data_IF_875256582181
#
_entry.id   IF_875256582181
#
_cell.length_a   1.000
_cell.length_b   1.000
_cell.length_c   1.000
_cell.angle_alpha   90.00
_cell.angle_beta   90.00
_cell.angle_gamma   90.00
#
_symmetry.space_group_name_H-M   'P 1'
#
loop_
_entity.id
_entity.type
_entity.pdbx_description
1 polymer ?
#
# COMPACT_ATOMS: atom_id res chain seq x y z
N UNK A 1 -3.25 14.51 2.00
CA UNK A 1 -4.31 13.67 1.69
C UNK A 1 -5.32 14.64 1.46
N UNK A 2 -5.59 15.06 -0.21
CA UNK A 2 -6.82 15.81 -0.89
C UNK A 2 -7.91 14.16 -0.62
N UNK A 3 -8.55 15.09 -0.21
CA UNK A 3 -10.09 14.14 -0.44
C UNK A 3 -11.19 15.44 -1.28
N UNK A 4 -11.98 14.14 -2.31
CA UNK A 4 -13.18 14.33 -2.61
C UNK A 4 -14.54 13.84 -2.02
N UNK A 5 -15.28 14.69 -1.73
CA UNK A 5 -16.26 14.46 -0.25
C UNK A 5 -17.43 13.63 -0.84
N UNK A 6 -17.36 12.46 -1.92
CA UNK A 6 -18.17 11.54 -1.64
C UNK A 6 -17.26 10.16 -1.46
N UNK A 7 -16.23 9.99 -1.70
CA UNK A 7 -15.53 9.21 -2.47
C UNK A 7 -14.84 8.31 -1.27
N UNK A 8 -15.40 6.31 -1.38
CA UNK A 8 -14.86 5.71 -0.68
C UNK A 8 -13.59 5.18 -0.88
N UNK A 9 -12.68 6.03 -1.08
CA UNK A 9 -11.31 6.22 -1.66
C UNK A 9 -10.16 7.05 -0.39
N UNK A 10 -8.99 5.99 0.32
CA UNK A 10 -8.17 7.05 0.91
C UNK A 10 -6.92 7.19 0.23
N UNK A 11 -6.52 8.34 -0.01
CA UNK A 11 -5.16 8.97 -1.50
C UNK A 11 -4.09 8.99 -0.43
N UNK A 12 -3.09 8.36 -0.82
CA UNK A 12 -1.89 8.86 -0.09
C UNK A 12 -1.00 9.24 -0.91
N UNK A 13 -0.07 10.49 -0.37
CA UNK A 13 0.74 11.30 -0.67
C UNK A 13 1.89 10.55 -1.24
N UNK A 14 2.72 11.20 -2.13
CA UNK A 14 4.02 10.90 -2.17
C UNK A 14 5.16 11.10 -1.55
N UNK A 15 4.74 12.16 0.18
CA UNK A 15 6.18 12.23 0.62
C UNK A 15 5.38 11.13 1.25
N UNK A 16 4.71 10.56 1.91
CA UNK A 16 3.79 9.53 2.85
C UNK A 16 4.75 8.21 2.36
N UNK A 17 4.53 8.12 0.83
CA UNK A 17 5.20 7.28 0.17
C UNK A 17 6.94 7.12 0.42
N UNK A 18 7.70 8.23 0.62
CA UNK A 18 9.17 8.15 0.84
C UNK A 18 9.19 8.02 1.92
N UNK A 19 8.46 8.27 2.98
CA UNK A 19 8.90 7.91 4.35
C UNK A 19 8.75 6.07 4.86
N UNK A 20 7.59 6.51 4.23
CA UNK A 20 7.25 4.90 4.39
C UNK A 20 8.21 3.65 3.36
N UNK A 21 8.99 4.19 2.43
CA UNK A 21 10.08 3.79 1.83
C UNK A 21 11.12 3.81 3.09
N UNK A 22 11.41 4.50 3.27
CA UNK A 22 12.44 4.68 4.39
C UNK A 22 12.25 3.47 5.91
N UNK A 23 11.08 3.46 6.05
CA UNK A 23 10.73 2.60 7.14
C UNK A 23 11.00 0.96 6.67
N UNK A 24 10.68 0.79 5.31
CA UNK A 24 10.82 -0.94 4.78
C UNK A 24 12.41 -0.87 4.83
N UNK A 25 12.99 0.08 3.62
CA UNK A 25 14.53 0.28 4.24
C UNK A 25 15.44 0.23 5.46
N UNK A 26 14.84 0.97 6.21
CA UNK A 26 15.73 0.75 7.89
C UNK A 26 15.17 -0.97 8.59
N UNK A 27 14.13 -1.05 8.26
CA UNK A 27 13.45 -3.00 8.54
C UNK A 27 14.48 -3.93 7.80
N UNK A 28 15.13 -3.54 6.90
CA UNK A 28 15.35 -4.75 6.12
C UNK A 28 16.58 -4.75 6.24
N UNK A 29 17.45 -3.61 6.16
CA UNK A 29 18.97 -3.04 6.22
C UNK A 29 19.54 -3.79 7.77
N UNK A 30 18.63 -3.60 8.98
CA UNK A 30 18.84 -3.96 9.82
C UNK A 30 19.07 -5.93 10.00
N UNK A 31 18.88 -6.11 9.04
CA UNK A 31 18.43 -7.60 9.11
C UNK A 31 19.59 -8.28 8.08
N UNK A 32 19.75 -7.51 7.38
CA UNK A 32 20.96 -7.97 5.95
C UNK A 32 22.55 -8.43 6.96
N UNK A 33 22.90 -9.47 6.76
CA UNK A 33 23.98 -9.85 6.47
C UNK A 33 25.12 -9.20 5.52
N UNK A 34 25.83 -8.06 5.92
CA UNK A 34 26.88 -7.59 5.43
C UNK A 34 27.53 -8.42 4.60
N UNK A 35 27.94 -9.30 5.17
CA UNK A 35 29.24 -10.14 4.22
C UNK A 35 28.29 -10.89 2.70
N UNK A 36 26.66 -10.97 2.96
CA UNK A 36 25.96 -11.01 1.59
C UNK A 36 25.25 -10.53 1.28
N UNK A 37 25.58 -9.45 1.33
CA UNK A 37 24.68 -8.25 0.69
C UNK A 37 24.89 -6.63 0.84
N UNK A 38 25.44 -5.81 0.14
CA UNK A 38 25.42 -4.58 -0.19
C UNK A 38 24.61 -3.94 -0.27
N UNK A 39 24.41 -3.02 0.75
CA UNK A 39 23.29 -2.06 1.32
C UNK A 39 23.08 -1.38 0.23
N UNK A 40 23.76 -0.97 -0.51
CA UNK A 40 23.78 0.26 -1.26
C UNK A 40 22.88 -0.30 -3.08
N UNK A 41 22.73 -1.77 -3.21
CA UNK A 41 22.29 -2.77 -3.49
C UNK A 41 20.65 -2.69 -3.54
N UNK A 42 20.55 -2.30 -2.13
CA UNK A 42 19.21 -2.15 -1.77
C UNK A 42 18.48 -1.41 -1.26
N UNK A 43 19.23 -0.24 -1.35
CA UNK A 43 18.45 1.67 -1.38
C UNK A 43 18.54 1.97 -2.70
N UNK A 44 18.79 1.08 -3.68
CA UNK A 44 18.04 1.30 -4.88
C UNK A 44 19.12 1.70 -6.20
N UNK A 45 20.24 1.31 -5.73
CA UNK A 45 21.31 0.91 -6.88
C UNK A 45 21.66 0.24 -7.60
N UNK A 46 21.09 -0.82 -8.17
CA UNK A 46 21.29 -2.10 -8.54
C UNK A 46 19.82 -2.59 -9.39
N UNK A 47 20.12 -3.79 -9.96
CA UNK A 47 19.09 -4.38 -10.88
C UNK A 47 18.14 -5.21 -10.16
N UNK A 48 17.07 -4.35 -10.74
CA UNK A 48 15.63 -5.47 -10.01
C UNK A 48 15.25 -6.32 -9.22
N UNK A 49 16.35 -7.44 -9.91
CA UNK A 49 16.45 -8.67 -9.62
C UNK A 49 17.53 -8.83 -8.79
N UNK A 50 17.52 -10.29 -8.29
CA UNK A 50 18.58 -11.14 -7.82
C UNK A 50 18.84 -12.01 -8.46
N UNK A 51 19.80 -13.13 -8.61
CA UNK A 51 20.09 -13.79 -9.47
C UNK A 51 20.83 -14.97 -8.50
N UNK A 52 20.00 -16.16 -7.82
CA UNK A 52 20.48 -17.13 -6.90
C UNK A 52 21.64 -18.10 -7.51
N UNK A 53 22.42 -18.88 -7.04
CA UNK A 53 23.48 -20.26 -7.94
C UNK A 53 22.78 -20.75 -7.98
N UNK A 54 21.42 -20.88 -7.92
CA UNK A 54 20.85 -22.13 -8.67
C UNK A 54 20.06 -21.61 -9.98
N UNK A 55 19.79 -20.53 -10.34
CA UNK A 55 19.98 -19.75 -11.38
C UNK A 55 18.67 -18.99 -11.29
N UNK A 56 17.98 -19.41 -9.77
CA UNK A 56 16.67 -18.55 -9.80
C UNK A 56 16.36 -17.16 -9.82
N UNK A 57 15.81 -16.08 -10.61
CA UNK A 57 15.60 -14.86 -10.39
C UNK A 57 14.53 -14.53 -9.60
N UNK A 58 14.49 -14.00 -8.50
CA UNK A 58 13.39 -13.22 -7.56
C UNK A 58 13.69 -11.58 -7.99
N UNK A 59 12.64 -10.97 -7.55
CA UNK A 59 12.39 -9.38 -7.53
C UNK A 59 12.85 -8.89 -6.46
N UNK A 60 13.96 -7.96 -6.17
CA UNK A 60 14.31 -7.98 -4.90
C UNK A 60 13.62 -6.73 -3.58
N UNK A 61 12.54 -6.50 -4.96
CA UNK A 61 11.60 -5.84 -4.44
C UNK A 61 10.65 -6.21 -3.65
N UNK A 62 10.04 -7.41 -3.69
CA UNK A 62 9.16 -8.49 -2.94
C UNK A 62 10.29 -9.20 -1.98
N UNK A 63 11.86 -9.11 -2.16
CA UNK A 63 12.59 -9.41 -1.43
C UNK A 63 12.27 -8.91 0.09
N UNK A 64 12.55 -7.72 -0.36
CA UNK A 64 12.47 -5.76 0.66
C UNK A 64 11.16 -6.64 1.63
N UNK A 65 10.09 -6.20 0.65
CA UNK A 65 8.85 -6.14 1.49
C UNK A 65 8.26 -7.40 2.03
N UNK A 66 8.55 -8.62 1.97
CA UNK A 66 8.75 -9.73 2.86
C UNK A 66 9.63 -9.81 4.07
N UNK A 67 11.21 -8.99 3.63
CA UNK A 67 11.67 -9.08 5.32
C UNK A 67 11.12 -8.08 6.18
N UNK A 68 10.51 -7.02 5.60
CA UNK A 68 9.81 -6.05 6.61
C UNK A 68 8.78 -6.42 7.06
N UNK A 69 8.06 -7.54 6.28
CA UNK A 69 6.87 -8.21 7.08
C UNK A 69 6.85 -9.09 8.19
N UNK A 70 8.00 -10.06 8.60
CA UNK A 70 8.22 -10.59 9.02
C UNK A 70 8.32 -10.26 10.62
N UNK A 71 7.71 -10.75 11.51
CA UNK A 71 8.04 -9.72 13.27
C UNK A 71 7.80 -8.74 13.11
N UNK A 72 7.15 -7.83 12.09
CA UNK A 72 6.63 -6.50 12.20
C UNK A 72 5.42 -6.42 12.91
N UNK A 73 5.02 -5.31 13.41
CA UNK A 73 3.99 -5.10 14.19
C UNK A 73 2.99 -4.41 13.30
N UNK A 74 1.44 -4.93 13.58
CA UNK A 74 0.61 -4.07 12.30
C UNK A 74 0.65 -2.83 11.71
N UNK A 75 0.83 -1.61 12.54
CA UNK A 75 1.48 -0.30 11.66
C UNK A 75 2.64 -0.68 10.38
N UNK A 76 3.46 -0.91 11.38
CA UNK A 76 4.75 -1.63 10.06
C UNK A 76 4.15 -1.94 8.99
N UNK A 77 3.23 -3.16 9.10
CA UNK A 77 3.12 -4.04 8.19
C UNK A 77 2.03 -3.28 7.28
N UNK A 78 1.45 -2.48 7.73
CA UNK A 78 0.45 -1.62 6.66
C UNK A 78 1.04 -0.23 6.16
N UNK A 79 2.13 0.10 6.65
CA UNK A 79 3.06 0.97 5.97
C UNK A 79 3.89 -0.20 4.61
N UNK A 80 4.29 -0.98 5.13
CA UNK A 80 4.95 -1.70 3.95
C UNK A 80 3.79 -2.25 3.02
N UNK A 81 2.51 -2.72 3.08
CA UNK A 81 1.43 -2.57 2.22
C UNK A 81 0.84 -1.78 1.45
N UNK A 82 1.40 -0.42 2.02
CA UNK A 82 0.83 0.77 1.74
C UNK A 82 2.00 1.04 0.33
N UNK A 83 3.24 0.94 0.58
CA UNK A 83 4.02 0.99 -0.27
C UNK A 83 4.40 0.04 -1.40
N UNK A 84 3.78 -1.53 -1.09
CA UNK A 84 3.71 -2.17 -2.23
C UNK A 84 2.36 -2.08 -3.44
N UNK A 85 1.37 -1.40 -2.57
CA UNK A 85 0.23 -1.34 -3.11
C UNK A 85 -0.07 0.40 -3.77
N UNK A 86 1.15 0.96 -3.91
CA UNK A 86 0.76 2.77 -4.32
C UNK A 86 0.96 2.32 -5.48
N UNK A 87 1.22 1.75 -6.88
CA UNK A 87 0.65 1.27 -8.44
C UNK A 87 -0.50 0.37 -8.74
N UNK A 88 -0.74 -0.25 -7.42
CA UNK A 88 -1.96 -1.14 -7.92
C UNK A 88 -3.23 -1.53 -6.94
N UNK A 89 -3.16 -0.19 -6.24
CA UNK A 89 -4.52 -0.15 -5.84
C UNK A 89 -4.65 -1.45 -4.33
N UNK A 90 -4.83 -1.03 -3.30
CA UNK A 90 -5.41 -1.64 -2.43
C UNK A 90 -6.79 -1.94 -1.77
N UNK A 91 -7.20 -2.71 -0.84
CA UNK A 91 -8.15 -2.75 -0.43
C UNK A 91 -9.26 -3.33 0.45
N UNK A 92 -9.94 -2.61 1.45
CA UNK A 92 -10.98 -3.05 2.63
C UNK A 92 -12.21 -3.26 2.70
N UNK A 93 -12.61 -4.63 2.89
CA UNK A 93 -14.09 -5.07 2.92
C UNK A 93 -14.28 -4.28 4.53
N UNK A 94 -15.64 -3.70 3.88
CA UNK A 94 -16.62 -3.45 4.87
C UNK A 94 -16.43 -3.68 6.30
N UNK A 95 -16.94 -4.73 6.45
CA UNK A 95 -16.88 -5.69 8.03
C UNK A 95 -15.16 -5.16 8.57
N UNK A 96 -14.14 -4.90 7.80
CA UNK A 96 -12.88 -4.86 7.83
C UNK A 96 -12.52 -3.79 8.55
N UNK A 97 -13.08 -2.60 8.29
CA UNK A 97 -12.42 -1.23 8.51
C UNK A 97 -12.52 -0.34 9.33
N UNK A 98 -13.28 -1.19 10.60
CA UNK A 98 -12.95 -1.11 11.89
C UNK A 98 -11.39 -1.53 12.32
N UNK A 99 -11.61 -2.66 12.20
CA UNK A 99 -9.94 -2.98 11.91
C UNK A 99 -8.38 -2.71 11.66
N UNK A 100 -8.83 -2.25 10.29
CA UNK A 100 -7.62 -1.12 9.75
C UNK A 100 -7.35 -0.08 10.49
N UNK A 101 -8.70 0.86 11.02
CA UNK A 101 -8.70 2.23 11.81
C UNK A 101 -7.94 1.81 13.20
N UNK A 102 -7.98 0.73 13.58
CA UNK A 102 -7.38 0.04 14.97
C UNK A 102 -5.91 0.16 14.72
N UNK A 103 -5.60 -0.34 13.44
CA UNK A 103 -3.87 -0.17 13.27
C UNK A 103 -3.39 0.75 12.90
N UNK A 104 -4.61 1.76 12.43
CA UNK A 104 -3.74 3.25 12.16
C UNK A 104 -3.78 4.34 13.41
N UNK A 105 -4.82 4.23 14.64
CA UNK A 105 -4.86 4.58 15.38
C UNK A 105 -3.45 4.53 16.30
N UNK A 106 -3.61 2.81 16.40
CA UNK A 106 -2.47 2.13 17.24
C UNK A 106 -0.87 2.85 16.92
N UNK A 107 -1.11 3.18 15.17
CA UNK A 107 0.49 3.81 14.66
C UNK A 107 1.05 4.38 14.89
N UNK A 108 -0.41 5.80 15.25
CA UNK A 108 -0.67 7.20 15.70
C UNK A 108 0.07 6.98 16.97
N UNK A 109 -0.54 6.62 18.15
CA UNK A 109 -0.24 6.59 19.26
C UNK A 109 1.40 5.81 19.29
N UNK A 110 1.97 5.30 18.84
CA UNK A 110 3.13 4.52 18.88
C UNK A 110 4.18 5.40 18.11
N UNK A 111 4.01 6.39 17.46
CA UNK A 111 4.56 6.76 16.42
C UNK A 111 5.40 6.08 15.27
N UNK A 112 4.94 5.21 15.28
CA UNK A 112 4.85 4.77 13.54
C UNK A 112 4.08 4.75 12.80
N UNK A 113 3.36 5.67 12.58
CA UNK A 113 2.77 6.45 11.60
C UNK A 113 2.68 8.01 12.17
N UNK A 114 3.20 8.96 11.24
CA UNK A 114 2.95 10.54 11.44
C UNK A 114 2.11 11.17 11.84
N UNK A 115 1.95 11.93 12.65
CA UNK A 115 0.71 12.47 12.39
C UNK A 115 0.65 13.90 11.72
N UNK A 116 1.76 14.41 10.92
CA UNK A 116 1.76 15.77 10.11
C UNK A 116 2.52 15.24 8.98
N UNK A 117 2.38 15.63 8.23
CA UNK A 117 2.71 15.77 6.63
C UNK A 117 3.06 16.46 5.62
N UNK A 118 3.88 17.15 5.28
CA UNK A 118 3.98 18.04 4.11
C UNK A 118 3.97 16.95 2.62
N UNK A 119 3.42 17.65 1.67
CA UNK A 119 3.28 17.33 0.44
C UNK A 119 4.17 17.87 -0.47
N UNK A 120 4.54 17.20 -1.87
CA UNK A 120 6.07 18.11 -2.38
C UNK A 120 5.29 19.58 -3.35
N UNK A 121 4.38 20.08 -2.77
CA UNK A 121 4.00 21.62 -2.46
C UNK A 121 3.97 22.24 -1.66
N UNK A 122 4.72 21.25 -0.46
CA UNK A 122 5.19 21.92 0.69
C UNK A 122 3.95 22.60 1.61
N UNK A 123 2.55 22.21 1.14
CA UNK A 123 1.89 22.09 2.18
C UNK A 123 1.90 20.84 3.42
N UNK A 124 1.28 21.41 4.37
CA UNK A 124 1.62 20.42 5.66
C UNK A 124 0.06 20.10 5.96
N UNK A 125 -0.15 18.98 6.46
CA UNK A 125 -1.46 18.67 6.74
C UNK A 125 -1.13 18.29 8.44
N UNK A 126 -1.88 19.38 8.96
CA UNK A 126 -1.62 19.22 10.92
C UNK A 126 -2.62 18.00 11.21
N UNK A 127 -1.71 17.70 12.65
CA UNK A 127 -2.87 16.42 13.34
C UNK A 127 -4.25 16.52 13.55
N UNK A 128 -4.74 15.57 12.75
CA UNK A 128 -6.29 15.48 12.05
C UNK A 128 -6.49 15.73 11.48
N UNK A 129 -6.40 16.31 10.56
CA UNK A 129 -6.01 16.73 8.87
C UNK A 129 -5.59 15.89 7.82
N UNK A 130 -5.22 14.38 8.57
CA UNK A 130 -4.67 13.63 7.96
C UNK A 130 -5.20 11.95 8.36
N UNK A 131 -4.21 11.24 9.10
CA UNK A 131 -4.47 10.06 9.21
C UNK A 131 -5.66 9.91 9.85
N UNK A 132 -6.18 10.76 10.77
CA UNK A 132 -7.70 10.89 11.36
C UNK A 132 -8.70 11.26 10.78
N UNK A 133 -8.63 11.46 9.66
CA UNK A 133 -9.79 11.24 8.73
C UNK A 133 -10.39 10.38 7.74
N UNK A 134 -8.82 9.66 7.90
CA UNK A 134 -9.00 7.61 7.37
C UNK A 134 -9.26 6.93 8.06
N UNK A 135 -9.17 7.17 9.40
CA UNK A 135 -9.82 6.79 10.85
C UNK A 135 -11.51 7.32 10.72
N UNK A 136 -11.79 8.35 10.83
CA UNK A 136 -13.12 8.48 11.30
C UNK A 136 -13.76 8.39 9.76
N UNK A 137 -13.63 8.13 8.37
CA UNK A 137 -14.12 7.49 7.29
C UNK A 137 -14.04 6.23 7.77
N UNK A 138 -12.91 5.18 8.05
CA UNK A 138 -12.93 4.21 8.52
C UNK A 138 -14.43 3.70 9.39
N UNK A 139 -14.42 4.65 10.38
CA UNK A 139 -15.41 4.17 11.31
C UNK A 139 -16.96 4.55 11.24
N UNK A 140 -16.99 5.24 9.85
CA UNK A 140 -18.07 6.18 9.56
C UNK A 140 -18.97 4.66 9.00
N UNK A 141 -18.58 3.92 8.37
CA UNK A 141 -19.38 2.81 8.00
C UNK A 141 -18.85 1.63 7.99
N UNK A 142 -19.53 0.22 7.96
CA UNK A 142 -18.52 -1.01 7.93
C UNK A 142 -19.71 -1.82 6.67
N UNK A 143 -20.20 -1.48 5.96
CA UNK A 143 -21.06 -2.16 4.70
C UNK A 143 -21.06 -1.57 3.60
N UNK A 144 -19.92 -1.22 3.25
CA UNK A 144 -19.09 -0.44 1.76
C UNK A 144 -17.87 -0.95 2.24
N UNK A 145 -17.00 -1.37 1.23
CA UNK A 145 -15.24 -1.46 0.66
C UNK A 145 -14.46 -0.01 0.80
N UNK A 146 -13.66 0.01 1.12
CA UNK A 146 -12.53 1.70 0.91
C UNK A 146 -11.82 1.03 0.20
N UNK A 147 -10.95 1.87 -0.69
CA UNK A 147 -10.12 1.34 -1.87
C UNK A 147 -8.74 2.36 -1.21
N UNK A 148 -7.58 2.06 -1.10
CA UNK A 148 -6.91 2.69 -0.64
C UNK A 148 -6.10 2.92 -2.31
N UNK A 149 -5.97 3.92 -2.38
CA UNK A 149 -4.96 4.65 -3.89
C UNK A 149 -3.90 5.35 -3.51
N UNK A 150 -3.02 5.25 -4.33
CA UNK A 150 -1.80 6.38 -4.32
C UNK A 150 -2.07 7.29 -5.52
N UNK A 151 -2.29 8.64 -4.89
CA UNK A 151 -2.50 10.22 -5.89
C UNK A 151 -1.74 10.31 -7.17
N UNK A 152 -0.03 9.64 -7.41
CA UNK A 152 0.43 10.26 -8.19
C UNK A 152 0.61 9.10 -9.69
N UNK A 153 0.39 8.04 -9.62
CA UNK A 153 0.46 6.61 -10.54
C UNK A 153 -0.76 6.51 -11.56
N UNK A 154 -1.80 6.62 -11.09
CA UNK A 154 -3.19 6.41 -11.14
C UNK A 154 -4.41 6.78 -10.19
N UNK A 155 -5.07 7.66 -10.99
CA UNK A 155 -6.57 7.71 -10.23
C UNK A 155 -7.53 6.41 -9.96
N UNK A 156 -8.14 7.02 -9.17
CA UNK A 156 -9.52 5.74 -8.92
C UNK A 156 -10.68 6.64 -9.16
N UNK A 157 -11.95 6.26 -9.31
CA UNK A 157 -11.67 4.76 -10.27
C UNK A 157 -11.18 5.06 -11.30
N UNK A 158 -10.14 3.79 -11.63
CA UNK A 158 -9.37 3.12 -12.57
C UNK A 158 -9.75 2.43 -13.92
N UNK A 159 -9.84 2.34 -15.52
CA UNK A 159 -10.23 1.83 -16.21
C UNK A 159 -9.23 0.77 -16.52
N UNK A 160 -8.12 0.62 -15.80
CA UNK A 160 -7.33 -0.80 -16.39
C UNK A 160 -8.08 -1.71 -15.18
N UNK A 161 -8.10 -1.47 -14.16
CA UNK A 161 -8.66 -2.28 -13.19
C UNK A 161 -10.34 -2.28 -13.23
N UNK A 162 -10.73 -1.96 -14.54
CA UNK A 162 -12.44 -2.19 -15.19
C UNK A 162 -11.95 -2.86 -16.30
N UNK A 163 -11.06 -3.42 -16.10
CA UNK A 163 -10.77 -4.70 -17.23
C UNK A 163 -10.79 -3.91 -19.00
N UNK A 164 -9.78 -3.04 -19.23
CA UNK A 164 -10.25 -2.09 -20.40
C UNK A 164 -9.48 -2.62 -21.05
N UNK A 165 -10.22 -2.56 -22.44
CA UNK A 165 -9.40 -2.77 -23.80
C UNK A 165 -9.07 -1.55 -24.02
N UNK A 166 -8.53 -0.95 -25.21
CA UNK A 166 -8.41 0.51 -25.54
C UNK A 166 -9.58 0.84 -25.82
N UNK A 167 -10.52 0.54 -27.05
CA UNK A 167 -11.73 0.71 -27.07
C UNK A 167 -12.68 1.02 -25.73
N UNK A 168 -12.61 0.39 -24.81
CA UNK A 168 -13.01 0.81 -23.05
C UNK A 168 -12.64 1.93 -22.51
N UNK A 169 -11.58 2.51 -22.80
CA UNK A 169 -10.73 3.44 -21.96
C UNK A 169 -11.44 4.96 -22.84
N UNK A 170 -11.97 4.51 -23.49
CA UNK A 170 -12.48 6.12 -24.58
C UNK A 170 -14.54 6.09 -23.48
N UNK A 171 -14.66 4.94 -23.34
CA UNK A 171 -16.00 4.74 -23.11
C UNK A 171 -16.30 5.04 -21.21
N UNK A 172 -15.42 4.49 -20.71
CA UNK A 172 -15.16 4.99 -19.13
C UNK A 172 -15.10 5.95 -18.90
N UNK A 173 -15.17 6.98 -18.96
CA UNK A 173 -15.58 8.59 -18.43
C UNK A 173 -16.55 8.91 -19.04
N UNK A 174 -17.59 8.30 -19.87
CA UNK A 174 -18.97 8.61 -20.13
C UNK A 174 -20.03 7.52 -19.49
N UNK A 175 -19.38 6.78 -18.42
CA UNK A 175 -20.14 6.02 -17.32
C UNK A 175 -20.15 6.78 -16.05
N UNK A 176 -21.29 6.31 -15.68
CA UNK A 176 -21.32 7.03 -13.81
C UNK A 176 -20.59 6.55 -13.37
N UNK A 177 -19.99 7.62 -12.09
CA UNK A 177 -19.20 7.35 -11.24
C UNK A 177 -19.64 6.06 -10.57
N UNK A 178 -20.82 5.65 -10.13
CA UNK A 178 -21.05 4.77 -9.25
C UNK A 178 -20.99 3.10 -10.18
N UNK A 179 -21.15 3.32 -11.95
CA UNK A 179 -20.78 2.65 -12.76
C UNK A 179 -19.09 2.34 -12.95
N UNK A 180 -18.62 3.19 -12.76
CA UNK A 180 -16.56 3.69 -12.74
C UNK A 180 -16.19 2.86 -11.87
N UNK A 181 -16.82 3.19 -10.40
CA UNK A 181 -16.85 2.59 -8.54
C UNK A 181 -16.57 0.98 -9.12
N UNK A 182 -18.08 0.59 -9.18
CA UNK A 182 -18.35 -0.70 -9.22
C UNK A 182 -17.39 -1.57 -9.85
N UNK A 183 -17.26 -1.63 -11.89
CA UNK A 183 -16.34 -2.13 -12.24
C UNK A 183 -15.21 -1.98 -12.04
N UNK A 184 -14.26 -1.26 -11.82
CA UNK A 184 -12.76 -1.20 -11.30
C UNK A 184 -12.54 -1.81 -10.08
N UNK A 185 -13.80 -1.72 -9.15
CA UNK A 185 -13.48 -2.44 -7.53
C UNK A 185 -13.92 -4.32 -8.13
N UNK A 186 -14.59 -4.17 -8.96
CA UNK A 186 -15.24 -5.94 -9.37
C UNK A 186 -13.60 -6.16 -9.82
N UNK A 187 -13.43 -5.52 -10.89
CA UNK A 187 -11.41 -6.37 -11.78
C UNK A 187 -10.23 -5.99 -10.25
N UNK A 188 -10.83 -5.25 -9.46
CA UNK A 188 -10.08 -4.94 -7.78
C UNK A 188 -10.04 -6.10 -7.03
N UNK A 189 -10.68 -6.65 -6.79
CA UNK A 189 -11.66 -7.84 -6.03
C UNK A 189 -11.20 -9.13 -6.94
N UNK A 190 -10.58 -9.16 -8.62
CA UNK A 190 -10.38 -10.57 -9.06
C UNK A 190 -8.71 -10.71 -9.15
N UNK A 191 -8.18 -9.72 -8.41
CA UNK A 191 -6.87 -9.83 -8.03
C UNK A 191 -6.34 -10.35 -6.79
N UNK A 192 -6.01 -11.45 -6.81
CA UNK A 192 -5.01 -11.95 -5.32
C UNK A 192 -4.27 -11.04 -4.56
N UNK A 193 -4.89 -11.23 -3.15
CA UNK A 193 -3.89 -10.77 -2.32
C UNK A 193 -3.67 -9.01 -2.28
N UNK A 194 -4.47 -8.50 -2.83
CA UNK A 194 -5.02 -6.88 -3.15
C UNK A 194 -5.60 -6.75 -1.48
N UNK A 195 -6.44 -7.52 -1.21
CA UNK A 195 -7.11 -7.13 -0.09
C UNK A 195 -6.59 -7.11 1.23
N UNK A 196 -6.80 -6.11 1.87
CA UNK A 196 -6.02 -6.40 3.55
C UNK A 196 -7.36 -6.65 4.55
N UNK A 197 -6.98 -8.14 5.61
CA UNK A 197 -7.99 -8.33 6.08
C UNK A 197 -7.23 -9.21 7.24
N UNK A 198 -7.84 -9.42 8.90
CA UNK A 198 -7.29 -10.00 9.63
C UNK A 198 -6.92 -11.23 9.52
N UNK A 199 -7.71 -11.98 8.94
CA UNK A 199 -7.42 -13.41 8.46
C UNK A 199 -6.19 -14.12 7.98
N UNK A 200 -5.51 -13.10 7.32
CA UNK A 200 -4.05 -13.38 6.52
C UNK A 200 -3.40 -12.33 6.76
N UNK A 201 -3.34 -11.48 7.77
CA UNK A 201 -2.75 -10.23 7.74
C UNK A 201 -0.88 -10.30 7.90
N UNK A 202 -1.12 -11.46 9.61
CA UNK A 202 0.47 -11.43 10.14
C UNK A 202 0.97 -12.90 8.71
N UNK A 203 0.28 -13.62 8.15
CA UNK A 203 0.78 -14.75 7.34
C UNK A 203 1.24 -14.20 5.44
N UNK A 204 1.12 -12.68 5.46
CA UNK A 204 0.36 -12.55 4.06
C UNK A 204 2.03 -11.83 3.66
N UNK A 205 1.88 -12.47 2.34
CA UNK A 205 3.61 -12.58 1.86
C UNK A 205 3.22 -11.97 0.07
N UNK A 206 3.97 -11.07 -0.30
CA UNK A 206 4.41 -10.60 -1.99
C UNK A 206 4.61 -11.35 -3.15
N UNK A 207 4.52 -11.32 -3.83
CA UNK A 207 5.18 -12.09 -5.36
C UNK A 207 5.55 -13.91 -4.75
N UNK A 208 7.02 -13.75 -4.47
CA UNK A 208 7.72 -15.21 -4.63
C UNK A 208 7.56 -15.35 -2.88
N UNK A 209 7.14 -14.75 -2.01
CA UNK A 209 7.25 -15.56 -1.04
C UNK A 209 8.31 -14.83 0.28
N UNK A 210 9.40 -15.47 -0.30
CA UNK A 210 10.52 -15.07 0.24
C UNK A 210 11.10 -13.75 0.61
N UNK A 211 11.80 -14.55 2.00
CA UNK A 211 12.59 -13.13 2.97
C UNK A 211 13.81 -13.43 2.95
N UNK A 212 14.64 -12.66 3.31
CA UNK A 212 16.55 -12.51 3.76
C UNK A 212 16.67 -13.46 4.43
N UNK A 213 15.58 -13.83 5.24
CA UNK A 213 16.28 -15.06 6.44
C UNK A 213 15.51 -16.68 5.82
N UNK A 214 15.00 -16.56 4.69
CA UNK A 214 14.96 -17.57 3.80
C UNK A 214 16.23 -17.93 2.44
N UNK A 215 17.28 -17.15 2.60
CA UNK A 215 18.54 -17.27 1.27
C UNK A 215 19.57 -17.48 2.22
#
# INVERSE_FOLDING_TARGET
MYWNSPTRTVKLLGTELHWAHQVVNERTISRLDPDVFDERHFRGGGPATLTLPDGWVMSRFFLKLNTAMIGADDPTRLVVRLVAQTEIHGWVNGPNRAWLADIIERGLAEGTLRSEFSNNMGQVFRPGEAWQQVVTLLRERSDEPVVLSYSVSDGWPNPEMAGSTSEFEETFPLLSQEEQWRLSLEGLRAQEGLEMRPDDWETFRFGHGLSVDDI
#
